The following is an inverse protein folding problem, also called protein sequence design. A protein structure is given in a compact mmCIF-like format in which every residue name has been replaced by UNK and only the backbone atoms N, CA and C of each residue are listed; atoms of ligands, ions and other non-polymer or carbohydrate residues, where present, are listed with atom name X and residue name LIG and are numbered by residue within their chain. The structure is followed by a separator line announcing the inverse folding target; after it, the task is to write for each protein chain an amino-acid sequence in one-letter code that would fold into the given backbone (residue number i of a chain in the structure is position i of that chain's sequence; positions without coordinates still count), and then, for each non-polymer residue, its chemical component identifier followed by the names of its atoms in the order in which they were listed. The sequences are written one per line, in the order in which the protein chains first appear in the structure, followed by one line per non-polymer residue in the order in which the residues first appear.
data_IF_685637083830
#
_entry.id   IF_685637083830
#
_cell.length_a   1.000
_cell.length_b   1.000
_cell.length_c   1.000
_cell.angle_alpha   90.00
_cell.angle_beta   90.00
_cell.angle_gamma   90.00
#
_symmetry.space_group_name_H-M   'P 1'
#
loop_
_entity.id
_entity.type
_entity.pdbx_description
1 polymer ?
#
# COMPACT_ATOMS: atom_id res chain seq x y z
N UNK A 1 -0.29 86.80 -44.52
CA UNK A 1 0.52 86.10 -45.33
C UNK A 1 1.57 86.25 -44.62
N UNK A 2 1.97 84.79 -44.24
CA UNK A 2 3.42 84.29 -43.80
C UNK A 2 3.38 84.41 -42.00
N UNK A 3 4.12 83.06 -41.49
CA UNK A 3 4.81 83.03 -40.37
C UNK A 3 4.35 83.04 -38.90
N UNK A 4 4.31 82.11 -37.94
CA UNK A 4 5.30 81.00 -37.63
C UNK A 4 4.97 80.62 -36.33
N UNK A 5 5.02 79.09 -36.10
CA UNK A 5 5.66 78.29 -34.86
C UNK A 5 5.32 79.05 -33.78
N UNK A 6 5.09 78.32 -32.76
CA UNK A 6 5.47 77.90 -31.30
C UNK A 6 5.30 76.66 -30.87
N UNK A 7 5.92 75.27 -30.44
CA UNK A 7 5.29 74.25 -29.94
C UNK A 7 5.49 74.24 -28.53
N UNK A 8 4.78 74.27 -27.55
CA UNK A 8 5.18 73.76 -26.14
C UNK A 8 5.10 72.09 -25.78
N UNK A 9 5.82 71.25 -25.66
CA UNK A 9 5.85 70.11 -25.12
C UNK A 9 5.49 70.02 -23.80
N UNK A 10 4.13 69.39 -22.97
CA UNK A 10 4.56 68.99 -21.49
C UNK A 10 5.13 67.63 -21.56
N UNK A 11 6.23 67.38 -20.86
CA UNK A 11 6.79 66.27 -20.70
C UNK A 11 5.81 65.71 -19.29
N UNK A 12 5.25 64.58 -19.31
CA UNK A 12 4.84 63.79 -18.19
C UNK A 12 5.31 62.82 -17.51
N UNK A 13 6.30 62.61 -16.94
CA UNK A 13 6.65 61.77 -15.85
C UNK A 13 5.68 60.80 -15.73
N UNK A 14 5.95 59.61 -16.18
CA UNK A 14 5.23 58.79 -15.46
C UNK A 14 6.54 57.61 -14.59
N UNK A 15 5.91 58.03 -13.27
CA UNK A 15 7.06 57.22 -12.19
C UNK A 15 6.52 55.64 -11.91
N UNK A 16 7.09 54.49 -12.97
CA UNK A 16 6.99 53.58 -13.02
C UNK A 16 6.88 53.15 -11.41
N UNK A 17 6.04 52.51 -10.21
CA UNK A 17 5.50 52.07 -8.69
C UNK A 17 6.23 50.47 -9.35
N UNK A 18 7.27 49.87 -9.50
CA UNK A 18 7.02 48.06 -9.49
C UNK A 18 6.39 47.92 -7.39
N UNK A 19 5.21 47.39 -8.01
CA UNK A 19 4.62 46.91 -6.90
C UNK A 19 5.11 45.37 -7.02
N UNK A 20 6.47 45.14 -6.19
CA UNK A 20 6.53 43.54 -5.88
C UNK A 20 5.83 43.27 -4.79
N UNK A 21 4.84 42.18 -5.90
CA UNK A 21 3.67 41.20 -5.43
C UNK A 21 4.78 40.20 -4.55
N UNK A 22 4.81 40.08 -3.18
CA UNK A 22 4.98 38.98 -2.10
C UNK A 22 3.91 37.88 -2.60
N UNK A 23 4.09 36.98 -3.40
CA UNK A 23 3.63 35.85 -3.25
C UNK A 23 3.98 34.67 -2.08
N UNK A 24 3.06 34.83 -1.03
CA UNK A 24 3.57 33.95 0.00
C UNK A 24 3.73 32.79 -0.41
N UNK A 25 5.07 32.05 -0.27
CA UNK A 25 5.61 30.44 -0.86
C UNK A 25 5.12 29.95 0.24
N UNK A 26 3.76 29.41 0.31
CA UNK A 26 3.78 28.29 1.19
C UNK A 26 4.12 26.94 1.17
N UNK A 27 5.53 26.70 2.00
CA UNK A 27 6.23 25.62 1.92
C UNK A 27 5.18 24.59 2.00
N UNK A 28 5.14 23.77 1.82
CA UNK A 28 4.44 22.69 1.96
C UNK A 28 4.49 22.02 2.81
N UNK A 29 4.05 22.13 3.69
CA UNK A 29 4.14 21.40 5.32
C UNK A 29 3.80 19.89 5.16
N UNK A 30 5.12 18.81 5.36
CA UNK A 30 4.59 17.44 5.52
C UNK A 30 3.83 17.30 6.39
N UNK A 31 2.41 17.06 6.01
CA UNK A 31 2.03 15.79 7.25
C UNK A 31 2.87 14.75 8.10
N UNK A 32 2.06 15.25 9.52
CA UNK A 32 2.81 14.58 10.18
C UNK A 32 2.58 12.80 10.00
N UNK A 33 3.05 11.68 10.00
CA UNK A 33 3.51 10.34 9.44
C UNK A 33 1.54 9.94 10.39
N UNK A 34 0.98 9.25 9.51
CA UNK A 34 -0.17 8.41 10.39
C UNK A 34 0.16 7.59 11.44
N UNK A 35 -0.56 7.77 12.75
CA UNK A 35 -0.28 6.18 13.34
C UNK A 35 -0.59 4.93 12.92
N UNK A 36 0.66 4.25 12.66
CA UNK A 36 1.35 3.03 12.11
C UNK A 36 0.24 1.55 12.90
N UNK A 37 -0.11 0.79 12.22
CA UNK A 37 -0.35 -0.72 12.53
C UNK A 37 0.69 -1.72 12.15
N UNK A 38 0.78 -2.85 12.86
CA UNK A 38 1.39 -4.05 13.05
C UNK A 38 0.82 -4.61 11.92
N UNK A 39 2.08 -5.27 10.68
CA UNK A 39 1.61 -6.21 9.90
C UNK A 39 2.00 -7.51 10.42
N UNK A 40 1.80 -8.60 10.15
CA UNK A 40 2.12 -10.36 10.72
C UNK A 40 2.42 -10.97 9.45
N UNK A 41 3.96 -11.70 9.60
CA UNK A 41 4.19 -13.43 9.03
C UNK A 41 3.29 -13.79 9.73
N UNK A 42 2.63 -14.54 9.12
CA UNK A 42 1.16 -15.64 9.94
C UNK A 42 2.21 -17.01 9.53
N UNK A 43 2.19 -17.45 10.78
CA UNK A 43 2.80 -18.75 11.09
C UNK A 43 1.61 -20.09 12.05
N UNK A 44 0.49 -19.25 11.61
CA UNK A 44 -0.39 -19.85 13.04
C UNK A 44 -1.79 -19.74 12.27
N UNK A 45 -2.75 -20.13 12.36
CA UNK A 45 -4.50 -20.38 11.82
C UNK A 45 -5.35 -20.62 13.35
N UNK A 46 -4.56 -20.88 14.64
CA UNK A 46 -4.95 -20.73 15.86
C UNK A 46 -5.97 -19.68 16.22
N UNK A 47 -7.57 -20.29 16.13
CA UNK A 47 -9.00 -19.29 15.95
C UNK A 47 -9.27 -18.69 17.38
N UNK A 48 -8.35 -19.17 18.21
CA UNK A 48 -8.59 -18.15 19.71
C UNK A 48 -7.41 -17.16 19.81
N UNK A 49 -5.90 -17.75 19.10
CA UNK A 49 -4.76 -16.62 19.11
C UNK A 49 -5.27 -15.72 18.41
N UNK A 50 -6.22 -15.55 17.21
CA UNK A 50 -6.44 -14.69 16.03
C UNK A 50 -7.51 -13.77 16.66
N UNK A 51 -8.49 -14.62 17.50
CA UNK A 51 -9.55 -13.69 18.07
C UNK A 51 -8.37 -12.81 19.17
N UNK A 52 -7.72 -13.37 20.06
CA UNK A 52 -7.14 -12.65 21.21
C UNK A 52 -6.53 -11.31 20.17
N UNK A 53 -5.49 -11.73 19.28
CA UNK A 53 -5.01 -10.54 18.40
C UNK A 53 -6.14 -9.38 17.72
N UNK A 54 -7.25 -10.14 17.63
CA UNK A 54 -8.29 -8.76 17.13
C UNK A 54 -8.86 -8.02 18.34
N UNK A 55 -8.66 -8.80 19.31
CA UNK A 55 -9.31 -8.06 20.66
C UNK A 55 -8.19 -7.27 20.94
N UNK A 56 -7.17 -7.70 21.66
CA UNK A 56 -5.94 -6.99 21.77
C UNK A 56 -5.91 -5.25 20.96
N UNK A 57 -5.98 -5.66 19.48
CA UNK A 57 -5.94 -3.79 18.63
C UNK A 57 -7.76 -3.63 19.01
N UNK A 58 -9.11 -4.31 19.01
CA UNK A 58 -9.87 -3.63 19.19
C UNK A 58 -9.66 -3.17 20.90
N UNK A 59 -9.16 -3.24 21.64
CA UNK A 59 -8.96 -2.78 23.12
C UNK A 59 -7.90 -1.35 23.02
N UNK A 60 -6.85 -1.56 22.31
CA UNK A 60 -6.23 -0.16 21.99
C UNK A 60 -6.86 0.80 21.49
N UNK A 61 -7.94 0.25 20.71
CA UNK A 61 -8.53 1.23 19.51
C UNK A 61 -9.54 2.13 20.58
N UNK A 62 -10.17 1.31 21.17
CA UNK A 62 -11.05 1.90 22.69
C UNK A 62 -10.25 2.56 23.11
N UNK A 63 -9.39 2.47 23.60
CA UNK A 63 -8.30 3.55 24.60
C UNK A 63 -7.47 4.77 24.33
N UNK A 64 -7.72 4.24 22.37
CA UNK A 64 -7.15 5.54 21.94
C UNK A 64 -7.86 6.67 22.02
N UNK A 65 -7.59 8.10 22.10
CA UNK A 65 -8.06 8.87 22.00
C UNK A 65 -8.99 9.34 20.18
N UNK A 66 -10.21 9.77 19.98
CA UNK A 66 -10.40 9.95 18.88
C UNK A 66 -11.01 8.82 17.91
N UNK A 67 -11.22 8.50 16.61
CA UNK A 67 -11.52 7.08 16.00
C UNK A 67 -10.40 7.49 15.02
N UNK A 68 -9.89 5.68 14.88
CA UNK A 68 -8.86 4.95 14.64
C UNK A 68 -9.41 4.27 13.38
N UNK A 69 -8.37 4.43 12.39
CA UNK A 69 -8.70 3.81 11.11
C UNK A 69 -7.06 2.98 11.11
N UNK A 70 -7.31 1.65 10.36
CA UNK A 70 -6.34 0.46 10.96
C UNK A 70 -5.80 0.15 9.33
N UNK A 71 -4.28 -0.39 9.16
CA UNK A 71 -4.46 -1.55 8.17
C UNK A 71 -3.54 -2.39 8.65
N UNK A 72 -4.03 -4.00 8.67
CA UNK A 72 -3.08 -5.03 8.76
C UNK A 72 -2.84 -5.84 7.65
N UNK A 73 -1.95 -6.09 7.43
CA UNK A 73 -1.34 -7.12 6.40
C UNK A 73 -1.27 -8.29 6.93
N UNK A 74 -1.65 -9.26 6.71
CA UNK A 74 -1.33 -11.04 7.01
C UNK A 74 -0.74 -11.37 6.06
N UNK A 75 0.51 -11.83 6.47
CA UNK A 75 1.03 -12.35 5.36
C UNK A 75 1.49 -14.01 5.36
N UNK A 76 1.04 -14.73 4.71
CA UNK A 76 0.59 -16.10 4.79
C UNK A 76 1.58 -16.74 4.04
N UNK A 77 2.49 -16.48 3.55
CA UNK A 77 3.56 -16.95 2.71
C UNK A 77 3.04 -17.61 1.04
N UNK A 78 4.15 -18.75 0.76
CA UNK A 78 3.69 -18.40 -0.51
C UNK A 78 2.48 -19.31 -1.06
N UNK A 79 2.00 -19.31 -2.12
CA UNK A 79 0.59 -20.22 -2.85
C UNK A 79 1.45 -21.55 -2.67
N UNK A 80 0.55 -22.23 -2.36
CA UNK A 80 0.08 -23.56 -2.24
C UNK A 80 -1.07 -23.89 -2.70
N UNK A 81 -1.05 -25.42 -3.48
CA UNK A 81 -1.85 -26.21 -3.74
C UNK A 81 -1.81 -27.90 -3.52
N UNK A 82 -2.52 -28.51 -2.48
CA UNK A 82 -1.88 -29.42 -1.95
C UNK A 82 -3.59 -30.64 -1.71
N UNK A 83 -3.42 -31.44 -1.95
CA UNK A 83 -4.32 -32.55 -1.55
C UNK A 83 -5.72 -31.70 -2.00
N UNK A 84 -5.95 -31.12 -3.07
CA UNK A 84 -7.33 -30.72 -3.84
C UNK A 84 -7.88 -29.50 -3.64
N UNK A 85 -7.06 -28.80 -2.74
CA UNK A 85 -7.12 -27.66 -2.10
C UNK A 85 -6.41 -26.43 -2.20
N UNK A 86 -6.33 -25.32 -2.19
CA UNK A 86 -5.75 -23.91 -2.64
C UNK A 86 -5.29 -23.78 -1.12
N UNK A 87 -4.33 -23.06 -1.09
CA UNK A 87 -3.77 -22.50 0.38
C UNK A 87 -2.47 -21.79 0.57
N UNK A 88 -1.90 -20.98 1.37
CA UNK A 88 -0.87 -21.07 1.52
C UNK A 88 0.09 -21.74 2.32
N UNK A 89 2.06 -21.55 2.66
CA UNK A 89 2.59 -22.16 3.00
C UNK A 89 2.74 -21.57 4.97
N UNK A 90 2.20 -20.37 5.07
CA UNK A 90 2.07 -20.39 6.80
C UNK A 90 3.42 -19.89 7.44
N UNK A 91 4.35 -20.55 6.43
CA UNK A 91 5.65 -20.17 7.09
C UNK A 91 6.50 -21.43 7.28
N UNK A 92 5.50 -22.50 8.04
CA UNK A 92 5.47 -23.50 8.64
C UNK A 92 4.65 -24.68 8.14
N UNK A 93 3.72 -24.92 7.06
CA UNK A 93 3.09 -25.95 6.70
C UNK A 93 2.02 -25.28 5.14
N UNK A 94 1.60 -25.80 4.55
CA UNK A 94 0.16 -25.99 4.07
C UNK A 94 -0.94 -25.70 5.05
N UNK A 95 -1.67 -24.30 4.83
CA UNK A 95 -2.54 -24.09 5.45
C UNK A 95 -3.44 -23.81 4.16
N UNK A 96 -4.96 -24.34 4.56
CA UNK A 96 -6.34 -23.84 3.31
C UNK A 96 -6.96 -22.45 3.21
N UNK A 97 -7.35 -22.30 2.44
CA UNK A 97 -8.35 -20.84 2.14
C UNK A 97 -9.08 -20.81 2.96
N UNK A 98 -9.47 -22.10 3.48
CA UNK A 98 -11.06 -22.37 4.37
C UNK A 98 -10.08 -22.13 5.76
N UNK A 99 -8.96 -22.56 6.12
CA UNK A 99 -8.85 -22.41 7.61
C UNK A 99 -8.26 -20.96 7.98
N UNK A 100 -7.47 -20.36 6.55
CA UNK A 100 -7.20 -18.85 6.31
C UNK A 100 -8.33 -18.06 7.12
N UNK A 101 -9.54 -18.09 6.10
CA UNK A 101 -11.18 -18.07 6.28
C UNK A 101 -11.49 -17.56 8.05
N UNK A 102 -11.21 -19.48 8.46
CA UNK A 102 -12.06 -19.09 9.47
C UNK A 102 -10.84 -18.17 10.87
N UNK A 103 -9.69 -18.16 10.43
CA UNK A 103 -8.35 -17.13 11.41
C UNK A 103 -9.07 -16.31 11.34
N UNK A 104 -9.00 -15.28 10.35
CA UNK A 104 -9.38 -14.58 9.97
C UNK A 104 -10.89 -13.89 10.53
N UNK A 105 -11.71 -14.61 10.07
CA UNK A 105 -12.83 -14.61 10.72
C UNK A 105 -13.01 -13.98 12.05
N UNK A 106 -12.48 -15.07 12.95
CA UNK A 106 -12.32 -14.84 14.49
C UNK A 106 -11.48 -13.46 14.82
N UNK A 107 -10.12 -13.14 13.60
CA UNK A 107 -9.30 -11.78 14.14
C UNK A 107 -10.40 -10.56 13.93
N UNK A 108 -11.59 -10.69 13.27
CA UNK A 108 -12.36 -9.75 13.11
C UNK A 108 -13.54 -9.87 14.10
N UNK A 109 -13.95 -10.55 14.93
CA UNK A 109 -14.71 -10.98 16.03
C UNK A 109 -14.00 -10.39 16.96
N UNK A 110 -13.01 -10.40 17.21
CA UNK A 110 -12.41 -10.58 18.00
C UNK A 110 -11.65 -8.87 18.37
N UNK A 111 -11.30 -8.07 17.37
CA UNK A 111 -11.76 -6.77 17.32
C UNK A 111 -12.90 -6.24 17.67
N UNK A 112 -14.03 -6.76 16.60
CA UNK A 112 -15.73 -5.99 17.06
C UNK A 112 -16.01 -5.95 18.50
N UNK A 113 -15.58 -6.97 19.18
CA UNK A 113 -16.15 -7.38 20.69
C UNK A 113 -15.41 -6.44 21.35
N UNK A 114 -14.04 -6.00 21.01
CA UNK A 114 -13.06 -5.77 22.47
C UNK A 114 -13.15 -4.35 22.00
N UNK A 115 -13.35 -3.42 20.79
CA UNK A 115 -13.94 -2.26 20.69
C UNK A 115 -14.65 -1.63 21.58
N UNK A 116 -16.25 -2.41 22.13
CA UNK A 116 -16.76 -2.53 23.10
C UNK A 116 -17.79 -0.81 22.43
N UNK A 117 -17.33 -0.02 23.50
CA UNK A 117 -18.52 1.52 23.41
C UNK A 117 -18.03 1.90 21.99
N UNK A 118 -16.48 2.02 21.66
CA UNK A 118 -15.78 2.45 20.59
C UNK A 118 -16.24 1.96 19.06
N UNK A 119 -17.54 2.65 18.54
CA UNK A 119 -18.34 1.91 17.51
C UNK A 119 -17.90 2.88 16.39
N UNK A 120 -16.73 3.62 16.50
CA UNK A 120 -16.54 4.43 15.18
C UNK A 120 -14.60 3.87 14.66
N UNK A 121 -14.04 3.20 15.45
CA UNK A 121 -12.57 2.58 14.39
C UNK A 121 -13.33 1.51 13.98
N UNK A 122 -12.27 1.43 12.67
CA UNK A 122 -12.08 0.95 11.93
C UNK A 122 -11.15 -0.29 11.78
N UNK A 123 -11.01 -1.66 11.38
CA UNK A 123 -9.70 -2.46 11.19
C UNK A 123 -10.38 -3.12 9.93
N UNK A 124 -8.75 -2.59 8.74
CA UNK A 124 -9.15 -3.36 7.39
C UNK A 124 -7.91 -4.43 7.20
N UNK A 125 -8.57 -5.81 7.19
CA UNK A 125 -7.20 -6.74 6.97
C UNK A 125 -7.38 -7.33 5.68
N UNK A 126 -6.24 -7.24 5.23
CA UNK A 126 -5.22 -7.35 3.83
C UNK A 126 -4.84 -8.54 4.12
N UNK A 127 -5.75 -9.48 3.23
CA UNK A 127 -4.91 -10.82 3.80
C UNK A 127 -4.52 -11.38 2.31
N UNK A 128 -3.16 -11.28 2.83
CA UNK A 128 -1.76 -11.65 2.13
C UNK A 128 -1.23 -13.50 1.99
N UNK A 129 -0.54 -12.91 0.52
CA UNK A 129 -0.04 -14.39 0.05
C UNK A 129 1.28 -13.59 -1.13
N UNK A 130 2.21 -14.46 -1.66
CA UNK A 130 2.82 -14.24 -2.33
C UNK A 130 3.03 -14.12 -3.52
N UNK A 131 3.97 -13.71 -4.77
CA UNK A 131 4.19 -14.34 -6.04
C UNK A 131 5.22 -15.48 -5.81
N UNK A 132 5.63 -16.03 -4.43
CA UNK A 132 6.78 -16.72 -4.85
C UNK A 132 6.03 -18.58 -4.74
N UNK A 133 7.01 -19.13 -5.71
CA UNK A 133 6.99 -20.53 -6.08
C UNK A 133 5.85 -21.02 -7.64
N UNK A 134 5.72 -22.15 -7.38
CA UNK A 134 5.17 -22.47 -8.19
C UNK A 134 3.44 -23.04 -8.55
N UNK A 135 3.07 -22.23 -7.65
CA UNK A 135 1.40 -22.46 -7.37
C UNK A 135 0.77 -21.27 -7.04
N UNK A 136 2.15 -20.27 -7.76
CA UNK A 136 1.42 -18.68 -8.31
C UNK A 136 0.64 -18.98 -9.77
N UNK A 137 -0.73 -19.09 -10.03
CA UNK A 137 -1.11 -19.50 -10.57
C UNK A 137 -2.77 -18.96 -11.01
N UNK A 138 -3.48 -18.56 -11.86
CA UNK A 138 -4.96 -17.93 -12.24
C UNK A 138 -5.94 -18.78 -11.17
N UNK A 139 -5.74 -19.87 -10.71
CA UNK A 139 -6.99 -20.61 -10.38
C UNK A 139 -6.63 -20.38 -9.00
N UNK A 140 -5.28 -19.99 -8.62
CA UNK A 140 -4.96 -19.90 -6.84
C UNK A 140 -5.14 -18.23 -6.62
N UNK A 141 -5.39 -17.77 -7.79
CA UNK A 141 -5.64 -16.02 -8.07
C UNK A 141 -7.39 -15.98 -7.63
N UNK A 142 -8.20 -16.96 -8.59
CA UNK A 142 -9.28 -17.00 -8.11
C UNK A 142 -9.73 -17.36 -6.60
N UNK A 143 -9.12 -18.60 -6.37
CA UNK A 143 -9.31 -18.88 -5.44
C UNK A 143 -9.54 -18.11 -3.94
N UNK A 144 -8.01 -17.23 -4.22
CA UNK A 144 -7.83 -16.11 -2.90
C UNK A 144 -8.62 -15.29 -2.53
N UNK A 145 -9.27 -14.98 -3.82
CA UNK A 145 -10.19 -13.98 -3.79
C UNK A 145 -11.50 -14.15 -3.29
N UNK A 146 -12.49 -15.11 -4.20
CA UNK A 146 -12.98 -16.21 -3.64
C UNK A 146 -13.21 -16.39 -1.68
N UNK A 147 -12.08 -16.67 -1.23
CA UNK A 147 -11.59 -16.65 0.38
C UNK A 147 -12.15 -15.24 0.88
N UNK A 148 -11.54 -13.71 0.31
CA UNK A 148 -11.50 -12.46 0.59
C UNK A 148 -13.15 -12.16 0.95
N UNK A 149 -13.57 -12.60 -0.50
CA UNK A 149 -15.31 -12.54 -0.61
C UNK A 149 -15.63 -12.95 0.42
N UNK A 150 -15.70 -14.10 0.74
CA UNK A 150 -16.69 -15.28 1.95
C UNK A 150 -16.03 -14.51 3.43
N UNK A 151 -14.79 -14.28 3.56
CA UNK A 151 -13.97 -13.24 4.80
C UNK A 151 -15.40 -11.88 4.98
N UNK A 152 -15.78 -11.57 4.36
CA UNK A 152 -16.57 -10.05 4.26
C UNK A 152 -17.91 -10.34 3.88
N UNK A 153 -18.48 -11.23 3.43
CA UNK A 153 -19.89 -12.15 3.68
C UNK A 153 -20.07 -12.42 4.91
N UNK A 154 -19.44 -13.10 5.76
CA UNK A 154 -19.15 -13.30 6.76
C UNK A 154 -19.39 -12.32 8.00
N UNK A 155 -18.58 -11.63 7.67
CA UNK A 155 -18.70 -10.42 8.94
C UNK A 155 -20.00 -9.11 8.11
N UNK A 156 -20.49 -9.52 7.35
CA UNK A 156 -21.86 -8.93 7.19
C UNK A 156 -22.78 -9.20 7.46
N UNK A 157 -22.93 -10.91 7.47
CA UNK A 157 -24.01 -11.94 8.49
C UNK A 157 -23.81 -11.71 9.66
N UNK A 158 -22.39 -11.63 10.60
CA UNK A 158 -22.35 -11.12 11.30
C UNK A 158 -22.97 -9.69 12.41
N UNK A 159 -22.98 -9.04 11.69
CA UNK A 159 -23.27 -7.49 12.23
C UNK A 159 -21.52 -6.88 12.11
N UNK A 160 -20.47 -6.97 11.57
CA UNK A 160 -19.35 -6.83 12.41
C UNK A 160 -18.62 -5.74 11.51
N UNK A 161 -20.04 -5.45 10.00
CA UNK A 161 -19.26 -4.37 8.91
C UNK A 161 -19.06 -3.22 9.07
N UNK A 162 -19.71 -2.51 9.57
CA UNK A 162 -19.33 -1.50 10.34
C UNK A 162 -17.81 -0.70 10.81
N UNK A 163 -17.24 -1.75 11.55
CA UNK A 163 -15.76 -2.07 11.70
C UNK A 163 -14.88 -2.78 11.36
N UNK A 164 -15.29 -4.09 10.58
CA UNK A 164 -14.33 -4.54 9.86
C UNK A 164 -14.93 -4.78 8.85
N UNK A 165 -13.40 -5.02 7.90
CA UNK A 165 -13.74 -5.69 6.45
C UNK A 165 -12.14 -5.46 6.15
N UNK A 166 -12.60 -6.97 5.10
CA UNK A 166 -11.10 -7.83 4.70
C UNK A 166 -11.03 -7.38 3.03
N UNK A 167 -9.30 -7.32 2.64
CA UNK A 167 -9.18 -7.46 1.00
C UNK A 167 -8.51 -8.25 0.97
N UNK A 168 -7.97 -8.72 -0.17
CA UNK A 168 -6.61 -9.57 -0.93
C UNK A 168 -5.68 -8.70 -0.52
N UNK A 169 -4.13 -9.32 -0.46
CA UNK A 169 -2.70 -9.03 -0.43
C UNK A 169 -1.83 -9.77 -1.23
N UNK A 170 -0.86 -9.16 -1.70
CA UNK A 170 -0.24 -10.20 -2.44
C UNK A 170 1.54 -9.62 -2.32
N UNK A 171 2.47 -10.22 -1.64
CA UNK A 171 3.64 -9.78 -1.44
C UNK A 171 4.58 -9.68 -2.88
N UNK A 172 4.43 -9.10 -3.66
CA UNK A 172 4.92 -9.29 -5.34
C UNK A 172 5.93 -8.92 -5.53
N UNK A 173 6.85 -9.74 -5.05
CA UNK A 173 8.84 -9.45 -5.31
C UNK A 173 8.66 -9.31 -6.57
N UNK A 174 9.56 -8.84 -7.50
CA UNK A 174 10.25 -9.04 -8.93
C UNK A 174 11.26 -10.19 -9.37
N UNK A 175 12.08 -10.43 -7.72
CA UNK A 175 13.06 -11.56 -7.91
C UNK A 175 12.08 -12.88 -7.91
N UNK A 176 11.14 -12.84 -7.47
CA UNK A 176 10.38 -14.58 -7.41
C UNK A 176 9.67 -15.37 -8.01
N UNK A 177 9.25 -14.18 -9.49
CA UNK A 177 8.17 -14.81 -10.54
C UNK A 177 8.29 -13.91 -11.81
N UNK A 178 8.36 -14.39 -13.06
CA UNK A 178 8.03 -13.59 -13.72
C UNK A 178 7.05 -12.66 -14.12
N UNK A 179 6.71 -11.63 -14.77
CA UNK A 179 5.93 -10.96 -15.15
C UNK A 179 4.41 -11.47 -15.37
N UNK A 180 4.86 -12.53 -16.65
CA UNK A 180 3.74 -12.83 -17.33
C UNK A 180 2.59 -14.10 -15.78
N UNK A 181 3.51 -14.96 -15.13
CA UNK A 181 2.81 -15.99 -14.01
C UNK A 181 2.92 -14.69 -13.16
N UNK A 182 2.72 -13.79 -13.00
CA UNK A 182 2.22 -13.20 -11.27
C UNK A 182 0.88 -12.10 -11.66
N UNK A 183 1.35 -11.67 -13.52
CA UNK A 183 -0.01 -11.14 -13.93
C UNK A 183 -1.39 -12.13 -13.96
N UNK A 184 -0.87 -13.17 -14.37
CA UNK A 184 -1.71 -14.31 -14.40
C UNK A 184 -2.57 -14.93 -13.41
N UNK A 185 -1.65 -15.04 -12.21
CA UNK A 185 -2.49 -15.00 -10.99
C UNK A 185 -3.30 -13.72 -10.31
N UNK A 186 -3.32 -12.13 -10.55
CA UNK A 186 -3.75 -10.94 -10.74
C UNK A 186 -4.98 -11.24 -11.43
N UNK A 187 -4.74 -11.71 -12.86
CA UNK A 187 -6.44 -11.74 -13.49
C UNK A 187 -6.77 -13.35 -12.79
N UNK A 188 -6.36 -14.03 -12.36
CA UNK A 188 -7.30 -14.97 -11.75
C UNK A 188 -8.08 -14.09 -9.89
N UNK A 189 -7.18 -13.41 -9.66
CA UNK A 189 -7.93 -12.69 -8.16
C UNK A 189 -9.43 -11.82 -8.86
N UNK A 190 -8.62 -10.90 -10.36
CA UNK A 190 -9.74 -10.06 -10.74
C UNK A 190 -10.88 -10.51 -11.41
N UNK A 191 -10.71 -11.96 -11.59
CA UNK A 191 -11.97 -12.52 -12.33
C UNK A 191 -13.01 -12.82 -11.40
N UNK A 192 -12.83 -12.39 -9.97
CA UNK A 192 -13.83 -12.74 -9.01
C UNK A 192 -13.98 -12.18 -8.05
N UNK A 193 -13.12 -10.81 -8.02
CA UNK A 193 -13.05 -9.87 -6.87
C UNK A 193 -14.78 -9.22 -6.60
N UNK A 194 -14.45 -9.02 -5.37
CA UNK A 194 -15.35 -8.15 -4.66
C UNK A 194 -14.39 -6.75 -3.84
N UNK A 195 -13.60 -7.20 -3.38
CA UNK A 195 -12.89 -6.46 -2.91
C UNK A 195 -11.47 -5.76 -3.40
N UNK A 196 -10.72 -4.93 -3.02
CA UNK A 196 -9.16 -4.39 -3.67
C UNK A 196 -8.39 -5.76 -3.60
N UNK A 197 -7.04 -5.44 -4.08
CA UNK A 197 -5.83 -6.55 -3.92
C UNK A 197 -4.79 -5.73 -3.43
N UNK A 198 -4.35 -5.64 -2.34
CA UNK A 198 -2.97 -4.98 -2.26
C UNK A 198 -1.68 -5.58 -2.75
N UNK A 199 -0.82 -4.82 -3.32
CA UNK A 199 0.31 -5.43 -3.75
C UNK A 199 1.65 -4.49 -2.45
N UNK A 200 2.01 -5.48 -1.91
CA UNK A 200 2.68 -4.82 -0.79
C UNK A 200 4.11 -5.87 -0.65
N UNK A 201 4.52 -5.76 -2.06
CA UNK A 201 5.43 -6.20 -2.70
C UNK A 201 6.86 -5.02 -3.29
N UNK A 202 7.61 -5.56 -3.90
CA UNK A 202 8.91 -4.79 -4.12
C UNK A 202 8.71 -3.91 -5.05
N UNK A 203 9.74 -2.84 -5.86
CA UNK A 203 10.13 -2.21 -6.84
C UNK A 203 11.33 -2.69 -7.53
N UNK A 204 11.64 -3.93 -7.20
CA UNK A 204 13.48 -3.98 -7.33
C UNK A 204 14.12 -3.88 -8.64
N UNK A 205 14.91 -3.33 -8.48
CA UNK A 205 15.67 -2.54 -10.23
C UNK A 205 15.02 -1.88 -10.78
N UNK A 206 13.64 -1.43 -10.39
CA UNK A 206 13.16 -0.41 -11.51
C UNK A 206 14.18 1.28 -11.13
N UNK A 207 13.81 1.82 -12.13
CA UNK A 207 14.41 3.18 -12.05
C UNK A 207 13.97 4.33 -10.60
N UNK A 208 14.86 4.88 -10.27
CA UNK A 208 14.57 6.35 -9.21
C UNK A 208 14.36 7.43 -9.47
N UNK A 209 14.86 7.46 -11.34
CA UNK A 209 14.34 8.73 -12.18
C UNK A 209 13.89 9.17 -12.93
N UNK A 210 13.01 9.65 -13.71
CA UNK A 210 12.01 9.83 -14.57
C UNK A 210 12.95 9.05 -15.64
N UNK A 211 12.16 8.21 -16.25
CA UNK A 211 12.11 8.01 -18.09
C UNK A 211 11.71 8.50 -19.12
N UNK A 212 12.18 8.06 -19.89
CA UNK A 212 11.89 8.28 -21.56
C UNK A 212 10.69 7.18 -22.19
N UNK A 213 10.13 6.47 -21.11
CA UNK A 213 9.87 5.46 -21.82
C UNK A 213 9.60 4.40 -20.55
N UNK A 214 9.10 3.02 -21.28
CA UNK A 214 8.98 1.77 -19.93
C UNK A 214 10.25 1.21 -20.07
N UNK A 215 10.85 1.39 -18.95
CA UNK A 215 12.46 1.27 -18.44
C UNK A 215 12.53 -0.49 -17.64
N UNK A 216 13.54 -1.18 -17.83
CA UNK A 216 13.99 -2.59 -17.18
C UNK A 216 13.53 -1.66 -16.01
N UNK A 217 13.17 -2.55 -15.21
CA UNK A 217 13.37 -3.00 -13.45
C UNK A 217 14.11 -4.49 -13.29
N UNK A 218 14.09 -5.20 -12.07
CA UNK A 218 14.65 -6.26 -12.02
C UNK A 218 14.08 -7.55 -12.87
N UNK A 219 14.78 -8.62 -13.04
CA UNK A 219 14.56 -9.95 -13.42
C UNK A 219 13.18 -10.07 -14.85
N UNK A 220 13.51 -9.43 -15.40
CA UNK A 220 12.62 -9.43 -16.99
C UNK A 220 11.25 -8.47 -16.30
N UNK A 221 11.35 -7.97 -15.53
CA UNK A 221 10.32 -7.00 -15.25
C UNK A 221 10.55 -5.45 -16.00
N UNK A 222 9.73 -4.73 -16.26
CA UNK A 222 9.65 -3.12 -16.61
C UNK A 222 8.54 -2.23 -15.88
N UNK A 223 9.03 -1.23 -15.91
CA UNK A 223 7.68 -0.60 -15.34
C UNK A 223 6.29 -0.44 -15.65
N UNK A 224 5.74 -0.75 -16.84
CA UNK A 224 4.52 -1.50 -17.23
C UNK A 224 4.29 -2.35 -16.42
N UNK A 225 5.11 -3.26 -16.05
CA UNK A 225 4.72 -4.31 -15.24
C UNK A 225 4.14 -4.27 -13.92
N UNK A 226 5.28 -3.93 -13.31
CA UNK A 226 5.01 -3.56 -11.97
C UNK A 226 3.53 -2.64 -11.69
N UNK A 227 3.61 -1.34 -12.73
CA UNK A 227 2.58 -0.59 -12.74
C UNK A 227 1.27 -1.33 -13.01
N UNK A 228 1.18 -2.89 -13.58
CA UNK A 228 -0.54 -3.14 -13.91
C UNK A 228 -0.47 -3.99 -12.78
N UNK A 229 0.23 -4.80 -11.87
CA UNK A 229 -0.02 -5.87 -10.91
C UNK A 229 -0.24 -4.72 -9.30
N UNK A 230 0.19 -3.17 -9.61
CA UNK A 230 -0.09 -2.57 -8.57
C UNK A 230 -1.41 -1.29 -8.36
N UNK A 231 -1.78 -1.10 -9.94
CA UNK A 231 -2.51 -0.17 -10.17
C UNK A 231 -3.47 -0.23 -11.55
N UNK A 232 -3.04 -0.74 -12.07
CA UNK A 232 -3.84 -0.99 -13.83
C UNK A 232 -4.44 -2.36 -13.85
N UNK A 233 -4.25 -3.18 -12.96
CA UNK A 233 -5.21 -4.61 -13.06
C UNK A 233 -6.45 -3.66 -11.96
N UNK A 234 -7.81 -3.67 -12.31
CA UNK A 234 -8.94 -3.10 -11.55
C UNK A 234 -9.18 -3.23 -9.88
N UNK A 235 -8.51 -3.95 -9.29
CA UNK A 235 -8.28 -4.33 -7.72
C UNK A 235 -7.28 -3.84 -7.29
N UNK A 236 -6.14 -3.71 -8.11
CA UNK A 236 -4.66 -3.12 -7.82
C UNK A 236 -4.43 -2.46 -7.08
N UNK A 237 -4.07 -2.15 -5.55
CA UNK A 237 -3.73 -1.09 -4.96
C UNK A 237 -2.04 -0.73 -4.50
N UNK A 238 -1.45 -0.07 -4.51
CA UNK A 238 -0.28 -0.82 -4.07
C UNK A 238 -0.29 -0.02 -2.54
N UNK A 239 0.84 -0.60 -2.15
CA UNK A 239 0.71 -0.82 -0.26
C UNK A 239 2.46 -1.13 -0.21
N UNK A 240 3.55 -0.68 -0.40
CA UNK A 240 4.69 -1.01 -1.14
C UNK A 240 5.38 -0.93 0.61
N UNK A 241 6.79 -2.19 -0.16
CA UNK A 241 7.74 -2.22 1.03
C UNK A 241 8.79 -0.83 0.95
N UNK A 242 8.93 -0.63 2.01
CA UNK A 242 9.99 0.77 2.07
C UNK A 242 10.90 0.34 3.30
N UNK A 243 11.66 -0.53 3.54
CA UNK A 243 12.61 -0.90 4.38
C UNK A 243 13.69 0.15 4.56
N UNK A 244 14.42 0.10 2.77
CA UNK A 244 15.69 0.64 2.86
C UNK A 244 15.70 2.31 3.41
N UNK A 245 17.02 2.44 4.08
CA UNK A 245 17.22 4.17 4.60
C UNK A 245 17.34 5.01 3.68
N UNK A 246 17.90 4.60 2.77
CA UNK A 246 18.44 5.76 1.30
C UNK A 246 17.60 6.17 0.79
N UNK A 247 16.05 5.38 1.08
CA UNK A 247 15.04 6.29 -0.05
C UNK A 247 14.44 6.15 -1.56
N UNK A 248 15.65 4.75 -1.58
CA UNK A 248 15.59 4.71 -2.92
C UNK A 248 14.63 3.78 -3.06
N UNK A 249 14.01 2.63 -2.78
CA UNK A 249 12.27 2.29 -2.95
C UNK A 249 11.46 3.12 -2.81
N UNK A 250 11.49 4.28 -1.89
CA UNK A 250 10.62 5.38 -2.15
C UNK A 250 10.33 5.79 -3.61
N UNK A 251 11.61 6.24 -3.96
CA UNK A 251 11.69 6.83 -5.40
C UNK A 251 11.52 5.85 -6.57
N UNK A 252 11.69 4.44 -6.39
CA UNK A 252 11.24 3.37 -7.43
C UNK A 252 9.92 3.24 -7.70
N UNK A 253 9.21 3.65 -6.49
CA UNK A 253 7.56 3.81 -5.89
C UNK A 253 7.03 5.10 -6.97
N UNK A 254 7.90 5.80 -6.70
CA UNK A 254 7.41 7.46 -7.73
C UNK A 254 7.39 7.30 -8.71
N UNK A 255 8.84 6.50 -9.26
CA UNK A 255 9.14 6.63 -11.23
C UNK A 255 8.21 5.18 -11.98
N UNK A 256 7.85 4.80 -11.11
CA UNK A 256 6.16 3.70 -11.33
C UNK A 256 4.99 4.53 -11.57
N UNK A 257 4.88 5.24 -10.61
CA UNK A 257 3.81 6.06 -10.32
C UNK A 257 3.80 7.65 -11.56
N UNK A 258 4.71 7.71 -11.91
CA UNK A 258 5.42 8.88 -13.44
C UNK A 258 5.20 8.15 -14.82
N UNK A 259 5.35 6.60 -14.29
CA UNK A 259 5.65 6.24 -15.44
C UNK A 259 4.00 5.82 -16.11
N UNK A 260 2.85 5.31 -14.61
CA UNK A 260 1.30 5.51 -15.29
C UNK A 260 0.65 7.17 -15.64
N UNK A 261 1.60 7.96 -14.82
CA UNK A 261 0.68 9.42 -15.82
C UNK A 261 1.21 9.61 -16.79
N UNK A 262 2.34 9.20 -17.51
CA UNK A 262 2.99 9.71 -19.00
C UNK A 262 1.82 8.44 -19.72
N UNK A 263 2.37 7.05 -19.28
CA UNK A 263 2.34 6.43 -20.60
C UNK A 263 0.80 5.45 -19.96
N UNK A 264 0.45 5.09 -18.43
CA UNK A 264 -0.70 3.97 -18.55
C UNK A 264 -1.86 5.25 -18.38
N UNK A 265 -3.02 4.53 -17.20
CA UNK A 265 -4.42 5.13 -17.14
C UNK A 265 -4.09 6.66 -16.40
N UNK A 266 -2.72 6.81 -15.62
CA UNK A 266 -2.48 7.31 -14.49
C UNK A 266 -1.87 7.66 -13.44
N UNK A 267 -1.19 8.52 -12.94
CA UNK A 267 -0.88 8.39 -11.33
C UNK A 267 -1.16 7.72 -10.36
N UNK A 268 -0.46 6.62 -9.65
CA UNK A 268 -0.69 6.10 -8.85
C UNK A 268 -1.27 6.15 -7.33
N UNK A 269 -2.38 5.58 -6.67
CA UNK A 269 -2.28 6.17 -5.30
C UNK A 269 -2.06 4.95 -4.24
N UNK A 270 -1.25 5.79 -3.53
CA UNK A 270 -0.36 4.86 -2.36
C UNK A 270 -1.47 4.77 -1.08
N UNK A 271 -1.96 3.12 -0.77
CA UNK A 271 -2.75 2.91 0.52
C UNK A 271 -1.75 3.04 1.94
N UNK A 272 -0.51 2.22 1.74
CA UNK A 272 0.35 2.36 2.87
C UNK A 272 1.44 2.63 2.46
N UNK A 273 2.50 2.65 3.07
CA UNK A 273 3.74 2.02 3.42
C UNK A 273 4.08 1.05 4.03
N UNK A 274 4.80 -0.26 3.91
CA UNK A 274 5.20 -1.00 4.46
C UNK A 274 6.92 -1.18 5.08
N UNK A 275 6.86 -1.38 6.47
CA UNK A 275 8.33 -1.22 7.30
C UNK A 275 8.83 -2.69 7.31
N UNK A 276 9.91 -3.39 8.00
CA UNK A 276 10.08 -4.25 8.93
C UNK A 276 10.71 -4.31 10.08
N UNK A 277 10.61 -2.76 10.33
CA UNK A 277 11.68 -2.39 11.76
C UNK A 277 11.16 -3.67 13.04
N UNK A 278 9.95 -4.15 13.20
CA UNK A 278 9.60 -4.84 14.57
C UNK A 278 10.00 -6.39 13.86
N UNK A 279 10.46 -6.79 12.71
CA UNK A 279 10.97 -7.95 12.18
C UNK A 279 12.36 -8.12 12.63
N UNK A 280 12.93 -6.73 12.28
CA UNK A 280 14.74 -6.86 12.82
C UNK A 280 14.57 -6.68 14.28
N UNK A 281 13.67 -6.26 14.57
CA UNK A 281 14.11 -6.10 16.23
C UNK A 281 13.90 -7.31 16.81
N UNK A 282 12.96 -8.67 16.16
CA UNK A 282 12.81 -9.80 16.19
C UNK A 282 13.73 -10.72 16.31
N UNK A 283 14.56 -10.75 15.09
CA UNK A 283 15.41 -11.56 14.47
C UNK A 283 16.72 -10.80 13.85
N UNK A 284 17.25 -9.73 14.25
CA UNK A 284 18.48 -8.89 13.52
C UNK A 284 17.91 -9.05 11.94
N UNK A 285 18.85 -7.92 11.23
CA UNK A 285 18.50 -7.56 9.81
C UNK A 285 19.85 -6.92 9.57
N UNK A 286 19.94 -6.36 8.69
CA UNK A 286 21.31 -5.50 7.67
C UNK A 286 20.45 -4.23 8.68
N UNK A 287 21.39 -3.27 8.73
CA UNK A 287 20.77 -2.09 9.69
C UNK A 287 20.58 -0.70 8.78
N UNK A 288 20.52 -1.60 7.17
CA UNK A 288 20.12 -0.02 6.10
C UNK A 288 18.80 -0.86 5.11
N UNK A 289 17.99 -1.98 6.26
CA UNK A 289 16.81 -2.14 5.78
C UNK A 289 16.09 -2.32 7.24
N UNK A 290 16.14 -1.09 8.04
CA UNK A 290 15.54 -1.37 9.14
C UNK A 290 14.53 0.34 9.28
N UNK A 291 14.31 0.88 8.00
CA UNK A 291 13.12 1.85 8.28
C UNK A 291 11.93 1.78 9.62
N UNK A 292 12.11 2.54 10.44
CA UNK A 292 10.92 2.97 11.15
C UNK A 292 9.16 2.80 10.70
N UNK A 293 8.18 2.99 10.81
CA UNK A 293 7.18 3.25 10.19
C UNK A 293 7.19 4.22 9.49
N UNK A 294 7.23 5.51 10.61
CA UNK A 294 7.69 7.00 10.41
C UNK A 294 8.39 7.36 9.26
N UNK A 295 9.68 6.99 8.95
CA UNK A 295 10.77 7.05 8.39
C UNK A 295 10.02 6.45 6.97
N UNK A 296 9.41 5.23 6.63
CA UNK A 296 8.89 4.56 5.69
C UNK A 296 7.95 5.39 5.09
N UNK A 297 6.99 5.77 5.70
CA UNK A 297 6.15 6.52 5.29
C UNK A 297 6.68 7.86 4.65
N UNK A 298 7.52 8.34 5.53
CA UNK A 298 7.75 9.95 4.78
C UNK A 298 8.90 9.84 3.69
N UNK A 299 9.41 8.98 3.59
CA UNK A 299 9.80 8.32 2.55
C UNK A 299 9.11 8.36 1.32
N UNK A 300 8.47 7.57 1.45
CA UNK A 300 7.43 7.37 0.43
C UNK A 300 6.42 9.08 -0.12
N UNK A 301 6.00 9.32 1.14
CA UNK A 301 5.23 10.73 0.62
C UNK A 301 5.97 11.56 0.45
N UNK A 302 7.58 11.82 0.70
CA UNK A 302 8.12 12.88 0.24
C UNK A 302 8.68 12.49 -1.38
N UNK A 303 8.72 11.36 -1.47
CA UNK A 303 8.95 11.13 -3.19
C UNK A 303 8.24 11.17 -4.21
N UNK A 304 6.37 11.30 -3.90
CA UNK A 304 5.55 11.17 -4.40
C UNK A 304 4.93 12.36 -4.63
N UNK A 305 5.61 13.56 -3.36
CA UNK A 305 4.83 15.00 -3.23
C UNK A 305 5.90 15.74 -4.09
N UNK A 306 7.04 15.26 -4.02
CA UNK A 306 7.73 16.55 -4.59
C UNK A 306 7.40 16.63 -6.32
N UNK A 307 7.00 16.13 -6.99
CA UNK A 307 6.32 15.96 -8.42
C UNK A 307 4.76 16.29 -8.14
N UNK A 308 4.26 16.99 -8.70
CA UNK A 308 2.91 17.09 -9.16
C UNK A 308 2.49 16.43 -9.61
N UNK A 309 3.07 15.56 -10.53
CA UNK A 309 2.19 14.91 -11.76
C UNK A 309 1.85 13.21 -10.67
N UNK A 310 3.04 13.23 -9.71
CA UNK A 310 2.67 11.65 -9.03
C UNK A 310 2.20 12.27 -7.32
N UNK A 311 1.59 13.38 -6.45
CA UNK A 311 1.15 13.81 -5.61
C UNK A 311 -0.05 12.51 -5.40
N UNK A 312 -0.03 12.26 -4.24
CA UNK A 312 -0.53 10.96 -3.91
C UNK A 312 -0.31 11.28 -2.21
N UNK A 313 -1.64 10.95 -1.52
CA UNK A 313 -1.71 11.03 0.25
C UNK A 313 -1.24 9.52 0.14
N UNK A 314 -0.78 9.19 1.64
CA UNK A 314 -0.32 7.71 1.65
C UNK A 314 -1.17 7.61 3.24
N UNK A 315 -2.26 6.95 3.49
CA UNK A 315 -3.12 6.63 4.51
C UNK A 315 -2.28 6.43 5.45
N UNK A 316 -1.90 5.41 5.42
CA UNK A 316 -1.54 4.11 6.49
C UNK A 316 0.22 4.19 6.47
N UNK A 317 0.76 3.83 7.88
CA UNK A 317 1.93 3.19 8.06
C UNK A 317 1.96 1.99 8.35
N UNK A 318 2.60 0.85 8.01
CA UNK A 318 2.37 -0.31 8.45
C UNK A 318 3.37 -1.14 8.79
N UNK A 319 4.03 -1.90 9.82
CA UNK A 319 5.31 -2.47 10.38
C UNK A 319 4.90 -3.76 10.28
N UNK A 320 5.85 -4.72 9.13
CA UNK A 320 5.71 -6.26 9.46
C UNK A 320 6.49 -6.92 10.17
N UNK A 321 6.06 -7.92 11.16
CA UNK A 321 6.54 -8.85 12.49
C UNK A 321 6.44 -9.98 12.59
N UNK A 322 6.95 -11.34 12.84
CA UNK A 322 6.42 -12.36 13.22
C UNK A 322 5.40 -12.45 14.33
N UNK A 323 4.15 -12.80 13.74
CA UNK A 323 3.20 -13.67 14.88
C UNK A 323 4.09 -14.28 15.93
N UNK A 324 4.06 -13.67 17.17
CA UNK A 324 4.51 -14.55 18.37
C UNK A 324 4.43 -16.14 18.55
#
# INVERSE_FOLDING_TARGET
MAHRFLRLMVLLTIGAIALCLVIPVYASHTPPPPPWTSAYYMNTINQTAMYDLGCEWGTKDRNTDGTQYRLMILAYGMPKYQNGAYGASAFNGFVSTSQIAAAVQELGRGYYVCTGYDTSSQLQIAVGTSNYGSSVTYGHGQAWANMVNSINDWFKSRGYSSQVYAVGASDMELGWNSPSVTKNWVNGYDSVNLHPLYNFGDAAGCPSTETSGNAYCSNGWYQADVYYISWAAPPAVPTPQIYRNDGIQARQWWSISLYGYKYGSGSMRFRASLTQYQACQQNGCDPSIDNTPEQGWKQLWDALNHDSRTTSTVTYATDIRWYP
#
